data_IF_875529491774
#
_entry.id   IF_875529491774
#
_cell.length_a   1.000
_cell.length_b   1.000
_cell.length_c   1.000
_cell.angle_alpha   90.00
_cell.angle_beta   90.00
_cell.angle_gamma   90.00
#
_symmetry.space_group_name_H-M   'P 1'
#
loop_
_entity.id
_entity.type
_entity.pdbx_description
1 polymer ?
#
# COMPACT_ATOMS: atom_id res chain seq x y z
N UNK A 1 -2.04 15.48 -13.15
CA UNK A 1 -3.26 15.41 -12.46
C UNK A 1 -2.90 14.97 -11.00
N UNK A 2 -3.43 15.87 -10.12
CA UNK A 2 -3.04 15.86 -9.14
C UNK A 2 -3.52 14.47 -8.36
N UNK A 3 -2.87 14.07 -7.28
CA UNK A 3 -3.06 12.92 -6.45
C UNK A 3 -3.84 12.72 -5.69
N UNK A 4 -4.60 12.32 -5.59
CA UNK A 4 -6.10 11.87 -4.98
C UNK A 4 -6.10 11.11 -3.02
N UNK A 5 -5.35 11.31 -3.00
CA UNK A 5 -4.58 10.63 -1.39
C UNK A 5 -5.77 9.87 -0.77
N UNK A 6 -6.75 9.73 -0.20
CA UNK A 6 -7.82 8.79 0.40
C UNK A 6 -9.07 8.61 -0.29
N UNK A 7 -9.15 9.72 -1.78
CA UNK A 7 -9.96 9.27 -2.78
C UNK A 7 -8.89 8.82 -4.00
N UNK A 8 -7.75 8.60 -3.63
CA UNK A 8 -7.45 7.71 -5.06
C UNK A 8 -8.24 6.00 -5.14
N UNK A 9 -7.70 5.60 -6.43
CA UNK A 9 -8.51 4.40 -7.10
C UNK A 9 -7.83 3.02 -6.15
N UNK A 10 -6.72 3.40 -6.70
CA UNK A 10 -5.49 2.28 -5.79
C UNK A 10 -5.75 2.29 -3.89
N UNK A 11 -5.83 3.33 -3.66
CA UNK A 11 -6.59 3.13 -1.97
C UNK A 11 -7.42 2.42 -2.04
N UNK A 12 -8.77 2.77 -2.90
CA UNK A 12 -10.18 2.49 -2.40
C UNK A 12 -10.51 1.02 -2.72
N UNK A 13 -9.90 0.21 -3.68
CA UNK A 13 -9.38 -0.67 -4.11
C UNK A 13 -8.86 -1.71 -2.65
N UNK A 14 -7.79 -0.93 -2.69
CA UNK A 14 -6.86 -2.00 -1.17
C UNK A 14 -7.63 -1.74 0.42
N UNK A 15 -8.93 -0.81 0.33
CA UNK A 15 -9.52 -0.64 1.10
C UNK A 15 -10.83 -1.91 1.14
N UNK A 16 -11.27 -2.01 -0.42
CA UNK A 16 -12.15 -2.92 -0.40
C UNK A 16 -11.96 -4.38 -0.38
N UNK A 17 -10.47 -4.70 -0.92
CA UNK A 17 -10.02 -5.75 -0.88
C UNK A 17 -9.19 -6.20 1.00
N UNK A 18 -9.57 -5.50 1.53
CA UNK A 18 -9.12 -5.27 3.16
C UNK A 18 -10.25 -5.94 3.51
N UNK A 19 -11.80 -4.89 3.56
CA UNK A 19 -13.16 -5.62 3.73
C UNK A 19 -13.37 -6.85 3.50
N UNK A 20 -13.08 -7.11 2.16
CA UNK A 20 -13.74 -8.34 1.49
C UNK A 20 -12.89 -9.91 1.73
N UNK A 21 -11.13 -9.76 2.66
CA UNK A 21 -10.28 -10.53 3.00
C UNK A 21 -11.18 -10.90 4.75
N UNK A 22 -11.05 -9.65 5.26
CA UNK A 22 -11.73 -9.31 6.41
C UNK A 22 -13.25 -10.00 6.92
N UNK A 23 -14.26 -10.10 5.96
CA UNK A 23 -15.52 -10.32 6.17
C UNK A 23 -15.85 -11.70 5.43
N UNK A 24 -15.31 -11.68 4.09
CA UNK A 24 -15.79 -12.88 3.15
C UNK A 24 -14.81 -13.66 3.16
N UNK A 25 -13.44 -13.84 3.09
CA UNK A 25 -12.41 -14.57 3.04
C UNK A 25 -12.07 -15.20 4.41
N UNK A 26 -11.85 -14.69 5.40
CA UNK A 26 -12.20 -15.18 6.70
C UNK A 26 -12.95 -16.06 7.33
N UNK A 27 -13.77 -15.83 7.39
CA UNK A 27 -15.07 -16.70 7.36
C UNK A 27 -15.84 -17.93 6.76
N UNK A 28 -15.32 -17.68 5.57
CA UNK A 28 -15.49 -18.76 4.53
C UNK A 28 -14.60 -19.50 4.21
N UNK A 29 -13.51 -19.92 4.61
CA UNK A 29 -11.97 -20.66 3.91
C UNK A 29 -11.21 -20.95 5.48
N UNK A 30 -12.10 -21.44 6.15
CA UNK A 30 -11.91 -22.43 7.15
C UNK A 30 -10.76 -23.62 7.11
N UNK A 31 -9.79 -23.43 6.71
CA UNK A 31 -8.29 -24.57 5.99
C UNK A 31 -8.42 -25.09 4.52
N UNK A 32 -6.95 -24.91 4.43
CA UNK A 32 -6.52 -25.05 2.87
C UNK A 32 -5.37 -24.31 2.72
N UNK A 33 -4.55 -24.04 1.58
CA UNK A 33 -3.53 -23.33 1.12
C UNK A 33 -3.47 -22.26 0.70
N UNK A 34 -5.03 -22.10 0.28
CA UNK A 34 -5.50 -21.17 0.31
C UNK A 34 -5.71 -20.27 1.10
N UNK A 35 -6.51 -20.95 1.98
CA UNK A 35 -6.49 -19.86 3.53
C UNK A 35 -5.17 -19.18 3.89
N UNK A 36 -4.30 -20.17 3.99
CA UNK A 36 -2.91 -19.44 4.18
C UNK A 36 -2.37 -18.15 3.85
N UNK A 37 -2.80 -18.46 2.17
CA UNK A 37 -2.19 -17.88 1.59
C UNK A 37 -3.25 -15.99 1.65
N UNK A 38 -4.43 -16.59 1.61
CA UNK A 38 -5.40 -15.39 1.78
C UNK A 38 -5.43 -14.47 3.79
N UNK A 39 -4.79 -15.29 4.36
CA UNK A 39 -4.96 -14.93 6.23
C UNK A 39 -3.28 -14.11 6.14
N UNK A 40 -2.32 -14.57 5.31
CA UNK A 40 -1.11 -13.66 5.21
C UNK A 40 -1.06 -12.24 4.36
N UNK A 41 -0.30 -13.26 2.86
CA UNK A 41 0.44 -12.63 2.02
C UNK A 41 -0.51 -11.37 1.44
N UNK A 42 -2.40 -11.28 1.32
CA UNK A 42 -3.15 -10.66 0.81
C UNK A 42 -3.04 -9.12 1.36
N UNK A 43 -3.29 -9.31 2.77
CA UNK A 43 -3.07 -7.95 3.81
C UNK A 43 -1.65 -7.05 3.69
N UNK A 44 -0.33 -8.34 3.35
CA UNK A 44 1.23 -7.83 3.20
C UNK A 44 1.33 -6.98 1.74
N UNK A 45 0.85 -7.49 0.87
CA UNK A 45 0.04 -7.16 -0.29
C UNK A 45 -0.18 -5.50 -0.30
N UNK A 46 -1.06 -5.35 0.27
CA UNK A 46 -1.86 -4.38 0.37
C UNK A 46 -1.68 -3.27 0.88
N UNK A 47 -0.62 -3.60 2.29
CA UNK A 47 0.03 -2.56 2.98
C UNK A 47 0.59 -1.03 2.60
N UNK A 48 1.38 -1.34 1.94
CA UNK A 48 2.30 -0.22 1.65
C UNK A 48 0.73 0.51 0.53
N UNK A 49 0.27 0.29 -0.48
CA UNK A 49 -0.60 1.18 -1.33
C UNK A 49 -1.39 1.43 -0.52
N UNK A 50 -2.11 0.98 0.26
CA UNK A 50 -2.50 1.41 1.54
C UNK A 50 -2.62 2.58 2.30
N UNK A 51 -1.33 2.44 2.80
CA UNK A 51 -0.28 3.48 4.09
C UNK A 51 0.05 4.46 3.24
N UNK A 52 0.70 4.41 2.33
CA UNK A 52 1.21 5.86 1.31
C UNK A 52 0.41 6.62 1.43
N UNK A 53 -1.11 6.83 0.11
CA UNK A 53 -2.35 7.91 0.07
C UNK A 53 -1.91 8.43 2.02
N UNK A 54 -2.20 7.81 2.73
CA UNK A 54 -2.90 8.07 4.32
C UNK A 54 -1.46 9.04 4.62
N UNK A 55 0.00 8.46 4.64
CA UNK A 55 0.59 9.10 5.11
C UNK A 55 1.18 10.59 4.49
N UNK A 56 1.29 10.44 3.27
CA UNK A 56 1.24 11.38 2.30
C UNK A 56 0.05 12.04 2.24
N UNK A 57 -0.98 12.27 2.74
CA UNK A 57 -2.10 13.15 2.90
C UNK A 57 -1.96 13.58 4.36
N UNK A 58 -1.30 13.15 5.48
CA UNK A 58 -1.07 13.81 6.20
C UNK A 58 0.18 14.76 6.32
N UNK A 59 1.59 14.33 5.86
CA UNK A 59 2.02 15.18 5.23
C UNK A 59 1.97 16.68 4.40
N UNK A 60 0.70 16.39 3.47
CA UNK A 60 0.52 17.73 3.05
C UNK A 60 -0.49 18.59 4.21
N UNK A 61 -1.15 17.36 4.92
CA UNK A 61 -2.21 17.94 5.98
C UNK A 61 -1.05 19.53 7.20
N UNK A 62 0.58 18.71 7.45
CA UNK A 62 0.94 18.73 8.55
C UNK A 62 1.74 20.38 7.55
N UNK A 63 1.68 20.54 5.98
CA UNK A 63 2.36 21.22 5.12
C UNK A 63 4.06 20.93 5.13
N UNK A 64 4.24 19.74 5.57
CA UNK A 64 5.70 19.23 4.82
C UNK A 64 5.55 18.92 3.36
N UNK A 65 4.32 18.39 2.94
CA UNK A 65 4.41 18.38 1.46
C UNK A 65 3.52 19.55 0.71
N UNK A 66 4.66 19.93 -0.13
CA UNK A 66 4.34 21.49 -0.84
C UNK A 66 3.32 21.15 -2.24
N UNK A 67 3.53 19.88 -2.68
CA UNK A 67 3.26 19.16 -4.10
C UNK A 67 2.42 17.99 -4.40
N UNK A 68 1.01 18.75 -4.56
CA UNK A 68 -0.15 17.83 -4.75
C UNK A 68 0.52 16.50 -5.96
N UNK A 69 1.63 16.01 -6.06
CA UNK A 69 1.79 15.23 -7.69
C UNK A 69 1.80 13.96 -7.08
N UNK A 70 1.79 13.07 -7.97
CA UNK A 70 1.97 11.39 -7.69
C UNK A 70 3.12 11.28 -6.38
N UNK A 71 3.01 10.18 -5.68
CA UNK A 71 3.76 9.10 -4.56
C UNK A 71 5.09 9.37 -5.96
N UNK A 72 6.10 10.19 -5.03
CA UNK A 72 7.51 9.89 -5.48
C UNK A 72 8.33 8.79 -5.38
N UNK A 73 9.46 7.89 -5.48
CA UNK A 73 9.68 6.85 -5.75
C UNK A 73 10.64 6.66 -3.80
N UNK A 74 10.69 7.88 -3.85
CA UNK A 74 11.52 8.47 -2.46
C UNK A 74 10.43 8.57 -1.28
N UNK A 75 9.57 8.51 -1.43
CA UNK A 75 7.81 8.61 -0.69
C UNK A 75 7.45 7.02 -0.55
N UNK A 76 7.98 6.21 -1.13
CA UNK A 76 7.35 4.82 -1.18
C UNK A 76 8.91 4.02 -0.74
N UNK A 77 10.00 4.36 -0.82
CA UNK A 77 10.88 3.24 -0.73
C UNK A 77 11.42 4.07 0.63
N UNK A 78 11.37 5.46 1.51
CA UNK A 78 11.10 5.61 2.85
C UNK A 78 10.76 4.45 3.77
N UNK A 79 9.46 4.23 3.32
CA UNK A 79 8.39 3.43 4.41
C UNK A 79 8.66 2.20 4.10
N UNK A 80 9.21 1.49 3.08
CA UNK A 80 9.19 0.25 2.65
C UNK A 80 11.05 0.15 3.65
N UNK A 81 11.76 1.01 3.40
CA UNK A 81 12.87 0.38 4.21
C UNK A 81 12.99 0.66 6.00
N UNK A 82 12.04 1.33 5.95
CA UNK A 82 11.59 1.73 7.20
C UNK A 82 10.66 0.71 8.08
N UNK A 83 10.05 -0.03 7.07
CA UNK A 83 9.04 -0.89 7.64
C UNK A 83 9.62 -2.21 7.85
N UNK A 84 10.30 -2.42 6.36
CA UNK A 84 11.82 -3.92 6.53
C UNK A 84 12.17 -3.93 7.83
N UNK A 85 13.11 -2.50 8.27
CA UNK A 85 13.65 -2.66 9.29
C UNK A 85 13.26 -3.02 10.80
N UNK A 86 12.25 -2.01 10.61
CA UNK A 86 11.16 -2.33 11.92
C UNK A 86 10.97 -4.06 12.24
N UNK A 87 10.15 -4.22 11.23
CA UNK A 87 9.26 -5.61 11.13
C UNK A 87 10.63 -6.80 11.51
N UNK A 88 12.02 -6.58 10.98
CA UNK A 88 13.19 -7.65 10.55
C UNK A 88 13.82 -7.11 12.19
N UNK A 89 14.09 -5.86 12.72
CA UNK A 89 14.93 -5.86 13.71
C UNK A 89 14.86 -5.24 14.94
N UNK A 90 12.94 -4.94 15.09
CA UNK A 90 13.10 -4.73 16.51
C UNK A 90 11.49 -5.53 16.70
N UNK A 91 10.74 -5.74 15.60
CA UNK A 91 9.21 -6.44 16.56
C UNK A 91 9.91 -7.77 17.10
N UNK A 92 10.84 -8.95 16.65
CA UNK A 92 11.34 -10.15 17.21
C UNK A 92 11.86 -10.05 18.80
N UNK A 93 12.89 -8.54 18.35
CA UNK A 93 13.41 -8.77 19.95
C UNK A 93 12.74 -7.84 21.13
N UNK A 94 11.27 -7.56 20.63
CA UNK A 94 10.54 -6.92 21.89
C UNK A 94 9.19 -8.49 22.14
N UNK A 95 9.82 -8.76 23.46
CA UNK A 95 9.34 -9.64 24.62
C UNK A 95 7.79 -10.05 23.93
N UNK A 96 6.78 -8.83 24.43
CA UNK A 96 5.52 -8.79 23.57
C UNK A 96 5.05 -9.59 22.62
N UNK A 97 5.87 -9.21 21.44
CA UNK A 97 5.60 -9.48 20.13
C UNK A 97 5.93 -11.19 19.77
N UNK A 98 7.23 -11.31 20.35
CA UNK A 98 7.75 -12.52 19.97
C UNK A 98 7.19 -13.98 20.08
N UNK A 99 5.83 -13.72 20.38
CA UNK A 99 4.77 -15.12 20.35
C UNK A 99 4.39 -14.58 18.49
N UNK A 100 3.79 -13.31 18.24
CA UNK A 100 2.93 -12.97 16.91
C UNK A 100 3.82 -12.33 15.60
N UNK A 101 5.07 -12.35 15.98
CA UNK A 101 5.70 -11.70 15.10
C UNK A 101 6.89 -12.81 14.45
N UNK A 102 6.66 -13.68 13.92
CA UNK A 102 7.62 -14.44 12.49
C UNK A 102 8.31 -13.53 11.70
N UNK A 103 9.82 -13.69 11.85
CA UNK A 103 10.38 -12.87 10.66
C UNK A 103 10.56 -13.92 9.80
N UNK A 104 9.51 -13.61 9.00
CA UNK A 104 9.46 -14.28 7.60
C UNK A 104 9.97 -13.20 6.50
N UNK A 105 10.84 -14.16 5.50
CA UNK A 105 11.20 -12.77 4.21
C UNK A 105 10.39 -12.62 3.25
N UNK A 106 9.22 -13.54 3.21
CA UNK A 106 7.93 -13.75 2.22
C UNK A 106 7.01 -12.21 2.40
N UNK A 107 7.35 -11.91 3.80
CA UNK A 107 6.45 -10.47 3.66
C UNK A 107 7.23 -9.75 3.45
N UNK A 108 8.27 -9.37 3.42
CA UNK A 108 9.48 -8.55 2.72
C UNK A 108 9.32 -8.45 1.01
N UNK A 109 8.97 -9.34 0.40
CA UNK A 109 8.49 -9.57 -0.74
C UNK A 109 7.21 -9.36 -1.21
N UNK A 110 6.57 -9.77 -0.25
CA UNK A 110 4.85 -9.56 -0.59
C UNK A 110 4.62 -8.19 -0.61
N UNK A 111 4.80 -7.05 0.60
CA UNK A 111 4.68 -5.97 0.13
C UNK A 111 5.54 -4.97 -0.38
N UNK A 112 6.89 -5.81 -0.98
CA UNK A 112 8.04 -4.95 -2.09
C UNK A 112 6.93 -5.10 -3.36
N UNK A 113 6.72 -5.94 -3.70
CA UNK A 113 5.45 -6.76 -4.83
C UNK A 113 4.67 -5.53 -4.90
N UNK A 114 3.80 -5.49 -3.84
CA UNK A 114 2.75 -4.50 -3.60
C UNK A 114 3.24 -2.68 -3.41
N UNK A 115 4.60 -2.39 -3.24
CA UNK A 115 5.13 -1.00 -3.51
C UNK A 115 5.17 -0.61 -4.99
N UNK A 116 6.07 -1.73 -5.79
CA UNK A 116 5.98 -1.86 -6.97
C UNK A 116 4.98 -1.82 -7.47
N UNK A 117 4.05 -2.73 -7.75
CA UNK A 117 3.26 -2.50 -8.10
C UNK A 117 2.08 -1.18 -8.29
N UNK A 118 2.08 -0.43 -7.35
CA UNK A 118 1.36 0.45 -6.88
C UNK A 118 2.24 1.94 -7.53
N UNK A 119 3.57 1.63 -7.39
CA UNK A 119 4.01 2.67 -8.15
C UNK A 119 4.12 2.66 -9.54
N UNK A 120 3.78 1.73 -10.04
CA UNK A 120 3.70 1.45 -11.85
C UNK A 120 2.42 1.95 -11.83
N UNK A 121 1.63 1.94 -11.22
CA UNK A 121 0.26 1.93 -11.02
C UNK A 121 0.02 3.83 -10.98
N UNK A 122 0.36 4.22 -10.17
CA UNK A 122 0.36 5.76 -10.09
C UNK A 122 1.40 6.67 -11.04
N UNK A 123 2.26 6.12 -11.83
CA UNK A 123 2.88 6.62 -12.98
C UNK A 123 2.50 6.33 -14.32
N UNK A 124 1.23 5.26 -14.12
CA UNK A 124 0.69 5.03 -15.39
C UNK A 124 -0.25 5.98 -14.84
N UNK A 125 -1.48 5.75 -14.13
CA UNK A 125 -2.74 6.27 -14.19
C UNK A 125 -2.55 7.83 -13.92
N UNK A 126 -1.35 8.61 -13.83
CA UNK A 126 -1.22 10.20 -13.33
C UNK A 126 -0.23 10.62 -14.50
N UNK A 127 0.18 9.67 -15.15
CA UNK A 127 0.74 10.39 -16.24
C UNK A 127 -0.11 10.65 -17.60
N UNK A 128 -0.92 10.19 -17.58
CA UNK A 128 -2.22 10.05 -18.73
C UNK A 128 -2.40 11.74 -19.12
N UNK A 129 -2.34 12.14 -19.96
CA UNK A 129 -2.71 13.46 -20.64
C UNK A 129 -4.16 13.33 -20.28
N UNK A 130 -5.07 14.57 -19.59
CA UNK A 130 -6.26 14.85 -19.60
C UNK A 130 -6.72 14.95 -20.38
N UNK A 131 -8.26 14.07 -21.22
CA UNK A 131 -8.67 14.01 -22.42
C UNK A 131 -9.36 15.12 -22.55
N UNK A 132 -9.27 16.60 -21.89
CA UNK A 132 -9.41 17.92 -22.20
C UNK A 132 -8.77 18.84 -22.62
N UNK A 133 -7.99 18.98 -23.87
CA UNK A 133 -7.30 19.71 -24.48
C UNK A 133 -7.45 19.35 -25.56
N UNK A 134 -8.65 18.99 -26.35
CA UNK A 134 -9.04 18.46 -28.03
C UNK A 134 -10.28 18.98 -28.58
N UNK A 135 -10.93 20.31 -27.51
CA UNK A 135 -12.38 20.72 -27.82
C UNK A 135 -12.24 22.31 -28.11
N UNK A 136 -11.12 22.80 -28.30
CA UNK A 136 -10.97 24.24 -28.81
C UNK A 136 -10.63 24.98 -29.98
N UNK A 137 -10.63 23.55 -30.51
CA UNK A 137 -10.20 24.30 -32.57
C UNK A 137 -11.46 23.86 -33.39
N UNK A 138 -12.62 23.98 -33.39
CA UNK A 138 -13.49 23.80 -34.24
C UNK A 138 -14.10 24.76 -34.86
#
# INVERSE_FOLDING_TARGET
>A
MNFRYLKDPLFLLCVVLYFVNRFVFKPLIHGGIIGAIVHGSVNDLICLPFWIPIMLWMMQRLGWRTSDKPPQAAEILLPLLCWSWYFEMILPKVAYFKRVAFSDPNDILCYTIGACVAALFWNYYYSLPSKTATSENI
#
